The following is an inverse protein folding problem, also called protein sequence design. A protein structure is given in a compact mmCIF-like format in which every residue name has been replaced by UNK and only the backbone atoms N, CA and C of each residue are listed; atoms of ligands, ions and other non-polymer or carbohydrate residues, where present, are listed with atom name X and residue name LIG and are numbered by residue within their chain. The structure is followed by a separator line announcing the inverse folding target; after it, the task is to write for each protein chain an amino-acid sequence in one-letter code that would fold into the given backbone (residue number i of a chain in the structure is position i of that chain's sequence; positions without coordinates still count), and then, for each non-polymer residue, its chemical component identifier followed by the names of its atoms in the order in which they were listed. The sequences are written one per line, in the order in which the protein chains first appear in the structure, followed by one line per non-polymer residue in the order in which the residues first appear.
data_IF_032108118375
#
_entry.id   IF_032108118375
#
_cell.length_a   1.000
_cell.length_b   1.000
_cell.length_c   1.000
_cell.angle_alpha   90.00
_cell.angle_beta   90.00
_cell.angle_gamma   90.00
#
_symmetry.space_group_name_H-M   'P 1'
#
loop_
_entity.id
_entity.type
_entity.pdbx_description
1 polymer ?
#
# COMPACT_ATOMS: atom_id res chain seq x y z
N UNK A 1 -73.34 31.02 -32.08
CA UNK A 1 -71.92 31.38 -31.26
C UNK A 1 -71.02 30.97 -32.31
N UNK A 2 -70.30 31.66 -33.23
CA UNK A 2 -69.03 32.46 -33.46
C UNK A 2 -67.83 31.10 -33.99
N UNK A 3 -67.61 31.24 -35.17
CA UNK A 3 -67.63 31.59 -36.42
C UNK A 3 -66.11 31.01 -37.30
N UNK A 4 -66.51 30.46 -38.69
CA UNK A 4 -65.80 31.07 -39.99
C UNK A 4 -64.49 30.47 -40.15
N UNK A 5 -64.35 29.08 -40.91
CA UNK A 5 -63.88 29.21 -42.08
C UNK A 5 -62.32 30.20 -42.15
N UNK A 6 -61.50 29.24 -43.04
CA UNK A 6 -61.49 28.73 -44.60
C UNK A 6 -59.95 28.28 -45.03
N UNK A 7 -59.93 27.35 -45.58
CA UNK A 7 -59.90 27.15 -47.24
C UNK A 7 -58.13 26.42 -47.53
N UNK A 8 -58.52 25.46 -48.68
CA UNK A 8 -57.00 25.50 -49.36
C UNK A 8 -56.15 24.37 -49.08
N UNK A 9 -56.24 23.22 -49.72
CA UNK A 9 -56.12 22.85 -51.10
C UNK A 9 -55.23 21.99 -51.69
N UNK A 10 -54.94 21.22 -51.87
CA UNK A 10 -54.26 19.84 -53.41
C UNK A 10 -52.73 20.08 -52.88
N UNK A 11 -52.76 18.31 -53.60
CA UNK A 11 -50.95 17.82 -53.93
C UNK A 11 -50.80 17.75 -53.00
N UNK A 12 -50.73 16.01 -53.24
CA UNK A 12 -49.57 14.80 -53.14
C UNK A 12 -50.13 13.78 -52.99
N UNK A 13 -50.46 12.82 -54.38
CA UNK A 13 -50.55 11.75 -54.81
C UNK A 13 -49.16 10.93 -55.40
N UNK A 14 -47.47 9.98 -53.96
CA UNK A 14 -47.68 9.04 -55.55
C UNK A 14 -46.75 8.19 -54.03
N UNK A 15 -46.86 7.28 -53.81
CA UNK A 15 -46.44 6.29 -53.05
C UNK A 15 -45.44 4.86 -53.94
N UNK A 16 -44.04 5.41 -53.49
CA UNK A 16 -43.27 4.38 -53.71
C UNK A 16 -42.49 3.41 -52.86
N UNK A 17 -42.11 2.36 -53.03
CA UNK A 17 -41.63 1.31 -51.32
C UNK A 17 -40.35 1.37 -51.43
N UNK A 18 -39.80 2.18 -49.85
CA UNK A 18 -38.86 1.84 -49.59
C UNK A 18 -38.03 0.17 -49.16
N UNK A 19 -36.92 -0.66 -50.27
CA UNK A 19 -37.03 -1.61 -50.05
C UNK A 19 -35.74 -1.60 -48.88
N UNK A 20 -35.63 -2.85 -47.91
CA UNK A 20 -34.92 -2.72 -46.59
C UNK A 20 -33.36 -2.80 -47.45
N UNK A 21 -32.74 -1.88 -46.20
CA UNK A 21 -31.12 -1.67 -46.70
C UNK A 21 -30.54 -2.24 -45.17
N UNK A 22 -30.19 -3.25 -44.70
CA UNK A 22 -29.65 -3.62 -43.45
C UNK A 22 -28.35 -2.83 -43.83
N UNK A 23 -27.96 -1.58 -43.43
CA UNK A 23 -26.52 -1.04 -43.24
C UNK A 23 -25.56 -1.52 -42.23
N UNK A 24 -24.54 -2.24 -41.98
CA UNK A 24 -24.15 -2.69 -41.14
C UNK A 24 -23.36 -1.51 -40.47
N UNK A 25 -23.79 -0.68 -38.97
CA UNK A 25 -23.22 -0.27 -38.34
C UNK A 25 -21.70 0.01 -38.08
N UNK A 26 -20.73 0.53 -38.33
CA UNK A 26 -19.44 0.57 -37.97
C UNK A 26 -19.20 0.71 -36.71
N UNK A 27 -18.49 -0.54 -35.72
CA UNK A 27 -18.11 -0.75 -34.79
C UNK A 27 -17.39 0.85 -34.21
N UNK A 28 -18.57 1.79 -33.04
CA UNK A 28 -18.15 2.49 -32.23
C UNK A 28 -16.99 2.63 -31.71
N UNK A 29 -16.18 3.53 -31.57
CA UNK A 29 -14.52 2.92 -31.10
C UNK A 29 -14.99 3.04 -29.58
N UNK A 30 -14.21 1.81 -29.42
CA UNK A 30 -14.37 1.50 -28.01
C UNK A 30 -13.48 2.59 -27.37
N UNK A 31 -14.11 2.81 -26.27
CA UNK A 31 -13.24 3.77 -25.28
C UNK A 31 -11.99 3.32 -25.37
N UNK A 32 -11.01 3.98 -25.79
CA UNK A 32 -9.44 3.53 -25.54
C UNK A 32 -9.13 3.92 -23.88
N UNK A 33 -9.18 2.99 -23.19
CA UNK A 33 -8.45 3.85 -21.59
C UNK A 33 -7.46 4.55 -21.58
N UNK A 34 -7.28 5.83 -22.08
CA UNK A 34 -6.44 6.51 -21.75
C UNK A 34 -5.39 6.19 -20.53
N UNK A 35 -4.23 5.61 -21.00
CA UNK A 35 -3.51 5.04 -20.04
C UNK A 35 -3.16 6.19 -18.85
N UNK A 36 -3.57 6.48 -18.47
CA UNK A 36 -2.79 7.34 -17.43
C UNK A 36 -1.28 7.94 -17.49
N UNK A 37 -0.78 8.94 -17.48
CA UNK A 37 0.88 9.39 -17.94
C UNK A 37 1.51 8.97 -16.42
N UNK A 38 2.84 8.93 -16.57
CA UNK A 38 3.61 8.65 -15.37
C UNK A 38 3.77 10.11 -14.64
N UNK A 39 3.99 10.68 -13.55
CA UNK A 39 3.99 11.33 -12.77
C UNK A 39 5.18 10.96 -11.62
N UNK A 40 5.93 13.00 -11.61
CA UNK A 40 6.39 13.09 -10.27
C UNK A 40 5.66 13.28 -9.15
N UNK A 41 4.34 13.61 -9.67
CA UNK A 41 3.01 14.24 -8.14
C UNK A 41 2.63 13.56 -7.39
N UNK A 42 2.66 13.17 -6.32
CA UNK A 42 3.20 12.31 -5.23
C UNK A 42 1.28 12.56 -4.96
N UNK A 43 0.35 11.51 -4.83
CA UNK A 43 -0.94 11.69 -4.31
C UNK A 43 -0.75 10.45 -2.84
N UNK A 44 -1.50 10.51 -1.49
CA UNK A 44 -1.82 9.45 -1.28
C UNK A 44 -3.36 9.97 -0.57
N UNK A 45 -3.49 8.12 0.27
CA UNK A 45 -4.87 7.91 0.20
C UNK A 45 -4.28 7.42 1.85
N UNK A 46 -4.57 7.78 2.86
CA UNK A 46 -4.19 7.03 4.27
C UNK A 46 -5.66 6.48 5.10
N UNK A 47 -5.68 5.19 5.11
CA UNK A 47 -7.22 4.51 5.10
C UNK A 47 -6.62 3.89 6.53
N UNK A 48 -7.87 3.14 6.98
CA UNK A 48 -7.93 2.40 8.27
C UNK A 48 -7.42 0.84 7.24
N UNK A 49 -6.17 0.32 8.22
CA UNK A 49 -5.86 -0.85 7.51
C UNK A 49 -6.97 -2.19 7.87
N UNK A 50 -8.14 -2.34 8.74
CA UNK A 50 -8.52 -3.41 9.53
C UNK A 50 -9.49 -2.96 9.79
N UNK A 51 -10.72 -3.27 9.83
CA UNK A 51 -12.01 -3.23 10.46
C UNK A 51 -11.77 -3.27 12.16
N UNK A 52 -11.82 -2.63 12.94
CA UNK A 52 -11.60 -2.77 14.87
C UNK A 52 -12.79 -2.21 15.27
N UNK A 53 -13.96 -3.28 15.95
CA UNK A 53 -15.09 -2.91 16.85
C UNK A 53 -14.64 -1.95 17.93
N UNK A 54 -13.53 -2.20 18.57
CA UNK A 54 -13.28 -1.57 19.57
C UNK A 54 -12.29 -0.01 19.76
N UNK A 55 -12.57 0.31 18.41
CA UNK A 55 -11.64 1.26 17.82
C UNK A 55 -12.80 2.94 18.78
N UNK A 56 -11.69 3.51 19.14
CA UNK A 56 -10.60 4.53 19.41
C UNK A 56 -10.29 3.75 20.72
N UNK A 57 -9.02 2.21 20.14
CA UNK A 57 -8.04 1.75 21.74
C UNK A 57 -8.89 0.93 23.04
N UNK A 58 -9.77 0.88 22.96
CA UNK A 58 -10.91 -0.01 23.60
C UNK A 58 -11.94 0.93 24.03
N UNK A 59 -12.03 2.30 23.78
CA UNK A 59 -12.74 3.16 24.64
C UNK A 59 -14.12 2.38 25.17
N UNK A 60 -14.82 2.84 26.20
CA UNK A 60 -16.77 2.89 26.19
C UNK A 60 -17.42 2.89 25.76
N UNK A 61 -17.83 2.40 25.14
CA UNK A 61 -18.90 2.86 23.78
C UNK A 61 -18.27 2.88 22.11
N UNK A 62 -16.65 2.28 22.37
CA UNK A 62 -16.16 2.61 20.98
C UNK A 62 -17.08 2.62 19.92
N UNK A 63 -17.12 3.10 19.13
CA UNK A 63 -18.07 3.58 17.66
C UNK A 63 -17.60 2.49 17.06
N UNK A 64 -16.41 2.16 16.70
CA UNK A 64 -15.69 1.11 15.79
C UNK A 64 -15.37 1.66 14.59
N UNK A 65 -14.44 1.56 14.00
CA UNK A 65 -13.57 1.57 12.37
C UNK A 65 -14.04 0.51 11.59
N UNK A 66 -14.10 0.96 9.98
CA UNK A 66 -13.81 -0.19 9.17
C UNK A 66 -12.55 0.11 8.61
N UNK A 67 -12.04 -1.51 7.63
CA UNK A 67 -10.77 -1.51 7.01
C UNK A 67 -11.68 0.02 5.95
N UNK A 68 -10.27 0.60 5.52
CA UNK A 68 -10.12 1.69 3.84
C UNK A 68 -11.63 2.75 4.77
N UNK A 69 -12.01 3.03 5.96
CA UNK A 69 -12.43 3.96 5.73
C UNK A 69 -10.97 5.15 6.37
N UNK A 70 -11.43 6.82 5.76
CA UNK A 70 -10.12 7.43 5.77
C UNK A 70 -10.01 7.88 6.70
N UNK A 71 -8.66 8.26 6.89
CA UNK A 71 -8.12 9.20 7.92
C UNK A 71 -7.51 10.22 7.66
N UNK A 72 -7.74 10.96 8.03
CA UNK A 72 -8.21 12.85 7.95
C UNK A 72 -7.11 13.88 8.44
N UNK A 73 -6.74 13.11 9.95
CA UNK A 73 -5.67 13.61 10.66
C UNK A 73 -4.41 12.83 10.59
N UNK A 74 -3.39 13.24 10.21
CA UNK A 74 -1.89 12.73 10.21
C UNK A 74 -0.63 13.40 9.98
N UNK A 75 0.37 13.17 10.44
CA UNK A 75 1.46 13.45 10.45
C UNK A 75 2.25 12.78 9.27
N UNK A 76 3.19 13.07 8.54
CA UNK A 76 4.09 12.32 7.52
C UNK A 76 5.84 12.93 7.73
N UNK A 77 6.74 11.42 7.49
CA UNK A 77 8.09 12.31 6.83
C UNK A 77 7.77 11.71 5.35
N UNK A 78 9.24 11.40 4.62
CA UNK A 78 9.13 10.86 3.45
C UNK A 78 10.77 10.71 3.72
N UNK A 79 11.31 9.68 3.36
CA UNK A 79 12.48 9.07 3.25
C UNK A 79 13.59 8.91 1.84
N UNK A 80 14.50 8.84 2.00
CA UNK A 80 14.91 8.60 0.38
C UNK A 80 15.23 6.62 1.02
N UNK A 81 14.68 6.02 -0.24
CA UNK A 81 15.13 4.40 -0.07
C UNK A 81 16.54 4.44 -1.00
N UNK A 82 17.11 4.17 -0.25
CA UNK A 82 18.57 3.98 -0.70
C UNK A 82 19.00 2.79 -0.19
N UNK A 83 17.92 1.80 -0.13
CA UNK A 83 18.55 0.16 0.49
C UNK A 83 19.33 -0.47 -0.96
N UNK A 84 19.26 -0.12 -1.83
CA UNK A 84 19.58 -1.02 -3.07
C UNK A 84 18.35 -1.66 -3.41
N UNK A 85 18.45 -2.16 -4.55
CA UNK A 85 17.46 -3.57 -5.33
C UNK A 85 18.12 -4.65 -6.01
N UNK A 86 17.80 -5.48 -4.63
CA UNK A 86 17.86 -6.95 -4.87
C UNK A 86 17.37 -7.51 -5.86
N UNK A 87 16.49 -6.80 -6.99
CA UNK A 87 15.86 -7.82 -7.97
C UNK A 87 16.50 -7.30 -9.49
N UNK A 88 17.62 -6.16 -9.32
CA UNK A 88 18.44 -5.68 -10.42
C UNK A 88 19.18 -7.09 -10.78
N UNK A 89 18.81 -7.32 -11.91
CA UNK A 89 19.88 -8.11 -13.40
C UNK A 89 20.94 -8.16 -13.01
N UNK A 90 21.26 -8.81 -13.11
CA UNK A 90 23.12 -9.56 -12.77
C UNK A 90 23.64 -8.88 -14.50
N UNK A 91 23.17 -8.62 -15.19
CA UNK A 91 23.31 -8.59 -16.78
C UNK A 91 23.13 -6.72 -16.84
N UNK A 92 22.16 -6.04 -15.49
CA UNK A 92 22.48 -4.89 -15.98
C UNK A 92 23.42 -4.17 -14.97
N UNK A 93 24.80 -4.60 -15.19
CA UNK A 93 25.49 -3.41 -14.52
C UNK A 93 26.08 -4.74 -13.27
N UNK A 94 25.83 -5.28 -12.43
CA UNK A 94 26.11 -6.04 -11.57
C UNK A 94 26.84 -7.97 -11.87
N UNK A 95 27.45 -7.66 -12.90
CA UNK A 95 28.49 -8.42 -13.76
C UNK A 95 29.83 -7.96 -13.24
N UNK A 96 30.98 -8.40 -13.09
CA UNK A 96 32.52 -8.09 -12.83
C UNK A 96 32.97 -8.07 -14.53
N UNK A 97 32.30 -9.02 -15.13
CA UNK A 97 32.73 -8.53 -17.43
C UNK A 97 32.23 -7.12 -16.83
N UNK A 98 31.30 -6.50 -16.74
CA UNK A 98 31.07 -4.93 -16.65
C UNK A 98 32.20 -4.09 -16.42
N UNK A 99 33.08 -3.13 -17.61
CA UNK A 99 34.30 -2.38 -17.26
C UNK A 99 33.75 -0.85 -15.94
N UNK A 100 32.11 -1.07 -15.62
CA UNK A 100 31.80 -0.19 -14.42
C UNK A 100 31.41 -0.84 -13.53
N UNK A 101 31.56 -1.96 -13.30
CA UNK A 101 31.46 -2.80 -11.82
C UNK A 101 32.64 -2.53 -10.44
N UNK A 102 31.97 -2.23 -9.68
CA UNK A 102 30.88 -2.36 -8.75
C UNK A 102 30.08 -1.08 -8.61
N UNK A 103 30.50 -0.03 -9.89
CA UNK A 103 29.48 1.14 -9.13
C UNK A 103 28.62 1.33 -10.18
N UNK A 104 28.34 0.67 -11.23
CA UNK A 104 26.71 0.44 -11.38
C UNK A 104 25.61 -0.81 -10.36
N UNK A 105 25.91 -1.38 -9.83
CA UNK A 105 25.24 -2.24 -9.09
C UNK A 105 24.64 -2.00 -8.15
N UNK A 106 23.73 -1.66 -7.84
CA UNK A 106 22.93 -1.20 -6.43
C UNK A 106 22.09 -2.68 -5.61
N UNK A 107 23.09 -3.50 -5.65
CA UNK A 107 23.04 -4.91 -4.83
C UNK A 107 22.97 -4.41 -3.78
N UNK A 108 21.86 -4.73 -2.54
CA UNK A 108 22.39 -4.50 -1.31
C UNK A 108 23.66 -4.99 -0.71
N UNK A 109 24.22 -6.09 -0.90
CA UNK A 109 25.88 -6.57 -0.77
C UNK A 109 26.69 -6.05 -1.19
N UNK A 110 26.57 -5.32 -1.97
CA UNK A 110 27.83 -4.78 -3.45
C UNK A 110 27.69 -3.49 -2.81
N UNK A 111 26.85 -2.48 -2.73
CA UNK A 111 26.68 -1.04 -2.78
C UNK A 111 27.37 -0.73 -1.66
N UNK A 112 27.77 0.38 -1.19
CA UNK A 112 27.65 1.19 -0.25
C UNK A 112 26.67 1.69 0.61
N UNK A 113 26.53 1.33 1.86
CA UNK A 113 25.41 1.89 2.47
C UNK A 113 25.63 3.17 2.87
N UNK A 114 24.81 3.81 2.84
CA UNK A 114 25.03 5.78 3.55
C UNK A 114 24.93 5.86 4.53
N UNK A 115 24.69 4.65 5.59
CA UNK A 115 24.80 4.70 7.46
C UNK A 115 23.25 5.76 7.51
N UNK A 116 22.25 5.84 6.61
CA UNK A 116 21.45 6.85 7.03
C UNK A 116 20.21 6.97 5.63
N UNK A 117 19.16 7.28 5.97
CA UNK A 117 17.84 7.29 5.18
C UNK A 117 17.38 8.90 4.97
N UNK A 118 18.35 9.60 4.48
CA UNK A 118 17.88 11.31 4.46
C UNK A 118 16.46 11.72 4.14
N UNK A 119 15.69 12.68 4.65
CA UNK A 119 14.24 13.34 5.06
C UNK A 119 13.86 13.92 3.91
N UNK A 120 13.22 14.01 2.57
CA UNK A 120 13.32 14.44 1.66
C UNK A 120 12.16 15.92 2.11
N UNK A 121 11.25 15.32 2.79
CA UNK A 121 10.16 16.41 3.13
C UNK A 121 9.00 15.35 4.64
N UNK A 122 8.16 16.37 5.33
CA UNK A 122 7.74 16.04 6.32
C UNK A 122 6.62 16.86 6.09
N UNK A 123 5.16 16.68 6.43
CA UNK A 123 4.03 17.38 6.65
C UNK A 123 3.24 17.21 7.70
N UNK A 124 2.10 17.20 6.96
CA UNK A 124 0.62 16.72 7.58
C UNK A 124 -0.17 16.49 6.37
N UNK A 125 -1.67 16.23 6.70
CA UNK A 125 -2.33 16.14 6.06
C UNK A 125 -2.63 17.11 4.63
N UNK A 126 -2.41 18.26 5.73
CA UNK A 126 -2.59 19.69 4.83
C UNK A 126 -1.56 20.11 3.32
N UNK A 127 -0.69 19.18 3.46
CA UNK A 127 0.53 19.50 2.76
C UNK A 127 0.53 18.29 1.55
N UNK A 128 -0.40 17.11 1.80
CA UNK A 128 -0.76 16.41 0.57
C UNK A 128 -2.06 15.95 0.57
N UNK A 129 -3.07 17.06 0.52
CA UNK A 129 -4.27 17.35 0.45
C UNK A 129 -4.68 17.30 -1.31
N UNK A 130 -5.39 16.83 -1.97
CA UNK A 130 -5.30 16.05 -3.32
C UNK A 130 -6.36 17.24 -3.68
N UNK A 131 -6.84 18.08 -3.25
CA UNK A 131 -7.44 19.32 -4.08
C UNK A 131 -6.41 20.25 -4.38
N UNK A 132 -5.65 20.87 -4.08
CA UNK A 132 -4.34 21.69 -4.43
C UNK A 132 -3.31 21.45 -5.19
N UNK A 133 -2.25 20.52 -4.55
CA UNK A 133 -1.46 20.67 -5.93
C UNK A 133 -0.32 19.32 -5.98
N UNK A 134 -0.54 18.64 -5.17
CA UNK A 134 0.16 17.03 -4.58
C UNK A 134 1.54 17.52 -4.49
N UNK A 135 2.40 16.43 -4.22
CA UNK A 135 3.79 16.56 -3.71
C UNK A 135 4.87 16.13 -5.16
N UNK A 136 5.39 17.42 -5.80
CA UNK A 136 6.46 17.07 -6.83
C UNK A 136 7.66 16.20 -5.77
N UNK A 137 8.32 15.12 -6.50
CA UNK A 137 9.49 14.35 -5.75
C UNK A 137 10.37 14.00 -7.00
N UNK A 138 11.84 14.36 -6.76
CA UNK A 138 12.85 13.67 -8.01
C UNK A 138 12.47 12.01 -8.57
N UNK A 139 12.60 12.18 -9.33
CA UNK A 139 13.16 11.02 -9.76
C UNK A 139 13.52 9.94 -8.51
N UNK A 140 13.72 8.55 -8.31
CA UNK A 140 13.79 7.65 -7.29
C UNK A 140 13.10 6.85 -6.23
N UNK A 141 13.36 5.87 -5.15
CA UNK A 141 13.08 5.31 -4.39
C UNK A 141 13.06 6.29 -3.02
N UNK A 142 11.48 6.05 -2.29
CA UNK A 142 11.17 6.35 -1.31
C UNK A 142 10.25 5.53 -0.44
N UNK A 143 10.42 6.08 0.92
CA UNK A 143 9.68 5.79 1.93
C UNK A 143 8.56 6.46 2.77
N UNK A 144 7.31 6.72 2.95
CA UNK A 144 6.83 7.35 3.51
C UNK A 144 6.29 6.53 4.82
N UNK A 145 6.50 7.34 5.91
CA UNK A 145 6.02 6.51 6.95
C UNK A 145 5.00 7.85 8.08
N UNK A 146 3.68 6.92 7.97
CA UNK A 146 2.58 8.23 8.13
C UNK A 146 2.11 8.10 10.28
N UNK A 147 1.71 8.96 10.64
CA UNK A 147 0.93 8.71 12.10
C UNK A 147 -0.06 9.45 12.12
N UNK A 148 -1.04 8.93 13.13
CA UNK A 148 -2.19 9.45 13.45
C UNK A 148 -2.72 8.47 15.00
N UNK A 149 -3.38 9.88 15.11
CA UNK A 149 -3.80 9.36 16.84
C UNK A 149 -5.07 8.39 16.92
N UNK A 150 -4.45 7.03 17.67
CA UNK A 150 -5.23 5.77 17.51
C UNK A 150 -5.01 4.98 16.82
N UNK A 151 -3.74 4.55 16.09
CA UNK A 151 -3.63 4.00 15.28
C UNK A 151 -1.90 3.91 15.36
N UNK A 152 -1.00 2.83 15.07
CA UNK A 152 0.12 2.46 14.83
C UNK A 152 0.84 2.93 13.79
N UNK A 153 2.07 4.04 13.93
CA UNK A 153 2.75 4.40 12.88
C UNK A 153 2.74 3.27 11.95
N UNK A 154 2.51 3.25 10.56
CA UNK A 154 2.59 2.12 9.04
C UNK A 154 3.29 3.70 8.06
N UNK A 155 3.53 2.92 6.95
CA UNK A 155 4.25 3.05 5.63
C UNK A 155 4.31 2.45 4.68
N UNK A 156 4.52 3.20 3.60
CA UNK A 156 4.53 2.58 2.11
C UNK A 156 5.71 2.83 1.40
N UNK A 157 6.23 1.70 0.58
CA UNK A 157 7.47 2.06 -0.38
C UNK A 157 7.12 2.46 -1.34
N UNK A 158 7.21 3.44 -2.85
CA UNK A 158 7.19 3.66 -3.47
C UNK A 158 7.85 4.34 -4.24
N UNK A 159 7.89 4.40 -5.56
CA UNK A 159 9.20 5.26 -6.76
C UNK A 159 8.77 5.67 -7.86
N UNK A 160 9.40 6.73 -8.02
CA UNK A 160 8.91 8.08 -9.08
C UNK A 160 10.07 7.86 -10.45
N UNK A 161 9.69 8.17 -11.55
CA UNK A 161 7.69 8.52 -11.38
C UNK A 161 7.02 7.02 -11.12
N UNK A 162 5.61 7.82 -10.84
CA UNK A 162 4.90 7.00 -10.41
C UNK A 162 4.19 6.64 -11.92
N UNK A 163 4.02 5.41 -12.33
CA UNK A 163 2.98 4.68 -13.32
C UNK A 163 1.63 5.66 -13.84
N UNK A 164 1.20 6.19 -12.64
CA UNK A 164 -0.57 7.14 -13.25
C UNK A 164 -0.87 8.10 -12.01
N UNK A 165 -1.14 8.32 -11.99
CA UNK A 165 -1.59 9.57 -10.99
C UNK A 165 -2.85 8.83 -9.48
N UNK A 166 -2.63 7.64 -9.61
CA UNK A 166 -3.29 7.20 -8.76
C UNK A 166 -2.52 7.21 -7.23
N UNK A 167 -3.66 7.69 -6.16
CA UNK A 167 -2.80 7.71 -4.73
C UNK A 167 -1.79 6.41 -4.29
N UNK A 168 -0.91 6.79 -3.88
CA UNK A 168 -0.46 5.43 -3.03
C UNK A 168 -1.14 5.43 -1.60
N UNK A 169 -1.97 4.20 -2.00
CA UNK A 169 -2.44 3.75 -0.17
C UNK A 169 -1.76 3.67 0.96
N UNK A 170 -1.75 4.68 1.86
CA UNK A 170 -1.39 3.88 2.94
C UNK A 170 -2.47 3.56 4.25
N UNK A 171 -2.41 2.44 4.61
CA UNK A 171 -2.75 1.50 5.95
C UNK A 171 -2.43 1.81 7.07
N UNK A 172 -3.00 2.17 7.88
CA UNK A 172 -2.84 2.58 9.02
C UNK A 172 -3.76 1.30 10.37
N UNK A 173 -2.55 0.42 11.29
CA UNK A 173 -3.13 -0.09 12.16
C UNK A 173 -4.44 0.27 13.21
N UNK A 174 -5.34 0.17 13.12
CA UNK A 174 -6.35 0.90 14.59
C UNK A 174 -5.80 0.39 15.70
N UNK A 175 -5.80 1.00 17.03
CA UNK A 175 -6.44 0.33 18.36
C UNK A 175 -6.93 0.09 18.46
N UNK A 176 -7.23 -0.65 19.49
CA UNK A 176 -6.07 -2.11 20.11
C UNK A 176 -5.87 -2.84 19.26
N UNK A 177 -4.11 -2.86 19.11
CA UNK A 177 -3.48 -3.88 17.95
C UNK A 177 -4.39 -5.58 18.67
N UNK A 178 -3.81 -6.24 17.78
CA UNK A 178 -4.71 -7.69 17.76
C UNK A 178 -3.56 -8.00 18.64
N UNK A 179 -3.64 -9.26 19.99
CA UNK A 179 -2.68 -9.85 20.72
C UNK A 179 -2.44 -11.18 19.41
N UNK A 180 -0.92 -11.22 19.58
CA UNK A 180 -0.38 -12.61 19.28
C UNK A 180 0.30 -13.91 20.37
N UNK A 181 0.27 -15.17 20.26
CA UNK A 181 0.97 -15.85 20.84
C UNK A 181 2.25 -16.03 20.91
N UNK A 182 3.21 -15.97 21.68
CA UNK A 182 4.61 -16.23 21.42
C UNK A 182 4.41 -17.75 22.18
N UNK A 183 5.08 -19.12 21.19
CA UNK A 183 5.54 -20.26 21.29
C UNK A 183 6.98 -20.19 21.17
N UNK A 184 7.31 -21.15 22.10
CA UNK A 184 9.03 -21.32 22.11
C UNK A 184 9.37 -22.50 22.39
N UNK A 185 10.84 -23.61 21.33
CA UNK A 185 10.34 -24.77 21.91
C UNK A 185 12.05 -24.67 21.50
N UNK A 186 12.53 -25.85 22.82
CA UNK A 186 14.01 -26.31 22.56
C UNK A 186 14.49 -27.73 22.08
N UNK A 187 14.93 -27.78 21.24
CA UNK A 187 15.07 -29.32 20.64
C UNK A 187 16.76 -29.31 20.42
N UNK A 188 16.92 -31.03 19.75
CA UNK A 188 18.45 -31.12 19.37
C UNK A 188 18.69 -30.82 17.94
N UNK A 189 19.26 -29.78 17.64
CA UNK A 189 19.31 -29.43 15.90
C UNK A 189 20.31 -30.34 15.70
N UNK A 190 20.28 -31.61 15.04
CA UNK A 190 21.35 -32.65 14.91
C UNK A 190 20.56 -33.09 13.79
N UNK A 191 19.73 -33.08 13.33
CA UNK A 191 19.39 -33.29 11.96
C UNK A 191 19.94 -31.79 10.29
N UNK A 192 19.28 -31.85 9.27
CA UNK A 192 19.62 -30.53 8.86
C UNK A 192 20.38 -29.07 9.34
N UNK A 193 21.29 -28.77 8.73
CA UNK A 193 21.68 -27.35 8.92
C UNK A 193 20.73 -26.16 9.18
N UNK A 194 19.35 -26.48 9.10
CA UNK A 194 18.53 -25.34 8.38
C UNK A 194 17.67 -24.36 9.83
N UNK A 195 18.48 -24.66 11.47
CA UNK A 195 17.72 -24.41 12.21
C UNK A 195 16.40 -24.44 12.60
N UNK A 196 15.84 -25.30 12.00
CA UNK A 196 14.28 -25.90 12.52
C UNK A 196 14.45 -26.95 12.93
N UNK A 197 13.36 -27.04 13.59
CA UNK A 197 12.67 -28.49 14.49
C UNK A 197 12.40 -29.69 13.39
N UNK A 198 13.38 -30.93 13.24
CA UNK A 198 12.85 -32.23 12.49
C UNK A 198 11.69 -32.89 13.29
N UNK A 199 10.71 -32.78 13.76
CA UNK A 199 9.63 -33.36 14.42
C UNK A 199 9.05 -34.54 13.66
N UNK A 200 9.23 -35.79 14.00
CA UNK A 200 9.83 -36.39 15.25
C UNK A 200 11.17 -37.11 15.85
N UNK A 201 11.79 -36.76 14.63
CA UNK A 201 13.38 -36.78 14.74
C UNK A 201 13.89 -36.48 15.67
N UNK A 202 13.71 -35.35 15.45
CA UNK A 202 14.65 -34.33 16.91
C UNK A 202 14.09 -34.31 17.88
N UNK A 203 14.36 -34.21 19.28
CA UNK A 203 13.75 -34.48 20.77
C UNK A 203 14.52 -32.69 21.07
N UNK A 204 12.68 -32.99 21.64
CA UNK A 204 12.93 -31.39 22.50
C UNK A 204 13.80 -31.85 23.85
N UNK A 205 14.49 -30.24 24.54
CA UNK A 205 15.70 -30.73 25.58
C UNK A 205 14.61 -29.76 26.56
N UNK A 206 14.99 -30.46 27.86
CA UNK A 206 14.79 -29.98 29.10
C UNK A 206 15.77 -29.57 29.86
N UNK A 207 15.21 -28.68 30.77
CA UNK A 207 15.96 -27.53 31.75
C UNK A 207 16.37 -26.00 31.26
N UNK A 208 15.50 -26.39 30.43
CA UNK A 208 16.01 -24.73 29.76
C UNK A 208 14.84 -23.46 30.66
N UNK A 209 15.02 -22.15 30.77
CA UNK A 209 14.50 -21.35 31.51
C UNK A 209 14.17 -20.31 30.13
N UNK A 210 13.27 -19.76 30.08
CA UNK A 210 12.83 -18.72 28.72
C UNK A 210 12.84 -17.25 29.68
N UNK A 211 13.38 -16.45 29.16
CA UNK A 211 12.95 -15.00 29.65
C UNK A 211 12.43 -14.48 28.31
N UNK A 212 11.48 -13.12 28.61
CA UNK A 212 11.04 -12.60 27.33
C UNK A 212 11.26 -10.97 28.04
N UNK A 213 12.33 -10.51 26.95
CA UNK A 213 12.49 -8.69 27.53
C UNK A 213 11.67 -8.18 26.49
N UNK A 214 11.58 -7.05 26.24
CA UNK A 214 11.33 -5.35 25.64
C UNK A 214 12.21 -4.62 25.80
N UNK A 215 12.30 -3.13 25.30
CA UNK A 215 13.55 -2.04 25.90
C UNK A 215 13.22 -1.26 27.27
N UNK A 216 12.53 -2.36 28.00
CA UNK A 216 12.04 -1.68 29.28
C UNK A 216 12.54 -2.76 30.22
N UNK A 217 12.35 -3.87 29.75
CA UNK A 217 12.94 -4.98 30.37
C UNK A 217 12.48 -6.35 30.52
N UNK A 218 12.51 -7.39 31.62
CA UNK A 218 12.05 -8.57 31.71
C UNK A 218 10.40 -8.27 31.47
N UNK A 219 9.63 -9.18 30.42
CA UNK A 219 7.95 -9.00 30.53
C UNK A 219 7.64 -10.13 31.25
N UNK A 220 6.73 -9.99 32.38
CA UNK A 220 6.46 -11.06 33.84
C UNK A 220 5.02 -11.65 33.46
N UNK A 221 4.28 -10.44 32.25
CA UNK A 221 2.47 -10.95 32.19
C UNK A 221 2.46 -10.58 31.11
N UNK A 222 0.99 -11.26 30.20
CA UNK A 222 0.65 -11.20 28.68
C UNK A 222 0.11 -9.78 28.95
N UNK A 223 -0.88 -9.54 28.25
CA UNK A 223 -1.52 -8.47 27.52
C UNK A 223 -2.65 -7.65 28.48
N UNK A 224 -3.30 -8.98 29.36
CA UNK A 224 -4.15 -8.50 30.60
C UNK A 224 -3.69 -8.76 31.87
N UNK A 225 -2.38 -8.60 32.08
CA UNK A 225 -1.63 -8.65 33.52
C UNK A 225 -1.74 -10.40 33.90
N UNK A 226 -2.03 -11.45 32.85
CA UNK A 226 -2.02 -12.58 33.45
C UNK A 226 -0.27 -13.05 33.74
N UNK A 227 0.28 -13.94 34.85
CA UNK A 227 1.74 -14.11 34.67
C UNK A 227 1.83 -14.95 33.40
N UNK A 228 2.68 -14.70 32.78
CA UNK A 228 3.46 -15.99 31.23
C UNK A 228 3.10 -17.39 31.99
N UNK A 229 3.75 -17.79 31.16
CA UNK A 229 3.51 -19.10 31.10
C UNK A 229 3.12 -20.21 32.64
N UNK A 230 1.99 -19.87 32.30
CA UNK A 230 0.72 -20.51 33.40
C UNK A 230 0.32 -21.74 32.88
#
# INVERSE_FOLDING_TARGET
MNQRRPVWSSLLRMVLLAVVAVAALPGGPGGARVASAATNTLHISVVSARTEPKYPNGAPGAPGVTAGTAITHYKYIINEDNVGDPAQARNAGCSPSNANYPANCHWPSIQAMTGSSPIVTQGDQSSLDASLHGLNLPDGKYLISVMADNFKIDGAHFTMPLANSTPIKVGLQPLPLPTATLRAQVFEDNAPVNSGPDLPAERGLAGFRAAITDSLGEVTTDAYGNPLCT
#
